data_IF_974482323028
#
_entry.id   IF_974482323028
#
_cell.length_a   1.000
_cell.length_b   1.000
_cell.length_c   1.000
_cell.angle_alpha   90.00
_cell.angle_beta   90.00
_cell.angle_gamma   90.00
#
_symmetry.space_group_name_H-M   'P 1'
#
loop_
_entity.id
_entity.type
_entity.pdbx_description
1 polymer ?
#
# COMPACT_ATOMS: atom_id res chain seq x y z
N UNK A 1 15.47 -24.52 -16.84
CA UNK A 1 16.45 -23.84 -16.29
C UNK A 1 15.75 -22.59 -15.26
N UNK A 2 15.39 -23.21 -14.05
CA UNK A 2 14.45 -22.14 -13.19
C UNK A 2 15.26 -21.03 -12.81
N UNK A 3 15.16 -19.66 -12.72
CA UNK A 3 15.98 -18.75 -12.46
C UNK A 3 15.35 -18.77 -11.37
N UNK A 4 16.19 -18.55 -10.15
CA UNK A 4 16.22 -18.05 -8.78
C UNK A 4 15.90 -16.62 -8.41
N UNK A 5 14.65 -16.60 -8.12
CA UNK A 5 14.35 -14.82 -8.28
C UNK A 5 15.42 -14.55 -6.23
N UNK A 6 16.56 -14.22 -6.19
CA UNK A 6 16.82 -13.66 -5.20
C UNK A 6 16.24 -12.68 -4.72
N UNK A 7 15.47 -13.28 -3.37
CA UNK A 7 14.47 -12.27 -2.68
C UNK A 7 15.98 -11.50 -2.00
N UNK A 8 16.36 -10.40 -2.06
CA UNK A 8 17.31 -9.14 -1.65
C UNK A 8 16.74 -9.48 -0.62
N UNK A 9 16.67 -9.21 0.49
CA UNK A 9 16.66 -9.12 2.08
C UNK A 9 16.93 -7.33 2.13
N UNK A 10 16.36 -6.70 1.85
CA UNK A 10 16.84 -4.62 2.03
C UNK A 10 16.36 -4.71 3.58
N UNK A 11 17.86 -4.74 4.18
CA UNK A 11 18.25 -4.63 5.42
C UNK A 11 17.91 -3.46 6.00
N UNK A 12 16.76 -2.85 6.93
CA UNK A 12 16.86 -1.32 7.32
C UNK A 12 17.58 -1.55 8.63
N UNK A 13 18.20 -0.47 9.13
CA UNK A 13 19.38 -0.53 9.88
C UNK A 13 18.27 -0.47 11.35
N UNK A 14 17.41 -0.30 11.66
CA UNK A 14 16.65 -0.09 12.47
C UNK A 14 15.37 -0.46 12.59
N UNK A 15 14.85 -1.60 13.34
CA UNK A 15 13.37 -2.10 13.62
C UNK A 15 12.35 -0.86 14.26
N UNK A 16 12.86 0.54 14.41
CA UNK A 16 11.60 1.39 15.08
C UNK A 16 11.90 2.46 14.01
N UNK A 17 12.30 2.20 12.86
CA UNK A 17 12.67 3.52 12.10
C UNK A 17 10.86 3.06 11.03
N UNK A 18 10.18 1.90 11.61
CA UNK A 18 9.15 1.33 10.58
C UNK A 18 8.12 1.99 11.00
N UNK A 19 7.94 3.42 11.18
CA UNK A 19 6.92 4.95 11.64
C UNK A 19 5.35 4.39 11.08
N UNK A 20 4.98 3.72 9.96
CA UNK A 20 4.12 3.12 9.68
C UNK A 20 3.71 1.83 10.38
N UNK A 21 2.54 2.04 11.04
CA UNK A 21 1.76 1.01 11.87
C UNK A 21 0.74 0.68 10.40
N UNK A 22 0.79 0.97 9.39
CA UNK A 22 -0.41 0.67 8.50
C UNK A 22 0.57 0.93 7.35
N UNK A 23 0.38 -0.24 6.09
CA UNK A 23 1.53 0.03 4.97
C UNK A 23 0.84 1.50 4.08
N UNK A 24 1.58 1.98 3.18
CA UNK A 24 1.03 3.28 2.76
C UNK A 24 0.83 2.57 0.95
N UNK A 25 1.59 1.45 0.58
CA UNK A 25 1.32 1.21 -0.85
C UNK A 25 1.12 -0.79 -0.77
N UNK A 26 1.00 -0.99 -2.26
CA UNK A 26 1.08 -2.46 -2.23
C UNK A 26 1.85 -2.56 -3.42
N UNK A 27 2.17 -4.03 -3.75
CA UNK A 27 2.72 -4.19 -5.09
C UNK A 27 2.21 -5.53 -5.56
N UNK A 28 2.34 -5.88 -6.28
CA UNK A 28 1.20 -7.33 -7.14
C UNK A 28 2.83 -8.01 -7.80
N UNK A 29 3.07 -9.31 -7.08
CA UNK A 29 3.94 -9.79 -7.76
C UNK A 29 4.05 -10.95 -8.92
N UNK A 30 3.84 -11.46 -9.50
CA UNK A 30 3.12 -12.77 -9.99
C UNK A 30 4.64 -13.98 -9.31
N UNK A 31 3.70 -14.94 -9.20
CA UNK A 31 4.11 -16.12 -8.53
C UNK A 31 4.02 -17.38 -9.62
N UNK A 32 3.13 -17.83 -10.15
CA UNK A 32 3.11 -19.06 -10.49
C UNK A 32 1.49 -19.09 -11.42
N UNK A 33 1.43 -20.31 -12.14
CA UNK A 33 -0.16 -20.06 -12.73
C UNK A 33 -1.23 -19.55 -11.98
N UNK A 34 -1.75 -18.52 -12.29
CA UNK A 34 -3.09 -18.13 -11.37
C UNK A 34 -3.15 -17.53 -9.73
N UNK A 35 -1.40 -17.17 -9.69
CA UNK A 35 -1.52 -17.01 -8.00
C UNK A 35 -0.68 -15.45 -8.40
N UNK A 36 -0.49 -14.56 -7.56
CA UNK A 36 0.53 -13.64 -7.51
C UNK A 36 0.85 -13.46 -5.77
N UNK A 37 1.72 -12.73 -5.59
CA UNK A 37 1.70 -12.08 -4.20
C UNK A 37 1.31 -11.11 -3.78
N UNK A 38 0.80 -10.74 -2.95
CA UNK A 38 0.29 -9.05 -2.72
C UNK A 38 1.10 -8.20 -1.36
N UNK A 39 2.28 -8.01 -2.19
CA UNK A 39 3.05 -7.33 -0.88
C UNK A 39 2.44 -5.96 -0.38
N UNK A 40 2.43 -6.02 0.92
CA UNK A 40 1.53 -4.55 1.56
C UNK A 40 2.84 -3.86 2.05
N UNK A 41 3.25 -2.39 1.40
CA UNK A 41 4.67 -1.83 1.30
C UNK A 41 4.49 -1.17 2.58
N UNK A 42 5.60 -0.37 3.46
CA UNK A 42 5.67 1.12 4.00
C UNK A 42 7.05 1.97 3.43
N UNK A 43 7.34 2.71 2.50
CA UNK A 43 7.37 3.72 1.80
C UNK A 43 7.84 4.53 3.10
N UNK A 44 9.49 5.06 2.66
CA UNK A 44 10.11 5.97 3.50
C UNK A 44 10.75 6.61 2.29
N UNK A 45 10.43 7.81 2.70
CA UNK A 45 10.63 9.25 2.04
C UNK A 45 12.69 9.14 2.37
N UNK A 46 12.73 9.39 3.41
CA UNK A 46 13.89 9.71 3.96
C UNK A 46 15.45 8.57 3.49
N UNK A 47 14.85 7.17 3.37
CA UNK A 47 15.69 6.53 3.30
C UNK A 47 15.64 6.31 1.58
N UNK A 48 14.45 6.76 1.01
CA UNK A 48 14.45 6.38 -0.71
C UNK A 48 14.23 4.84 -1.14
N UNK A 49 13.07 4.31 -0.02
CA UNK A 49 13.06 2.81 -0.13
C UNK A 49 11.76 2.41 0.28
N UNK A 50 11.07 1.11 -0.03
CA UNK A 50 9.58 0.31 0.66
C UNK A 50 10.38 -0.65 1.44
N UNK A 51 9.80 -0.99 2.07
CA UNK A 51 9.75 -2.13 3.04
C UNK A 51 8.63 -2.55 2.90
N UNK A 52 8.54 -4.33 2.66
CA UNK A 52 7.34 -5.19 2.88
C UNK A 52 7.03 -5.16 4.36
N UNK A 53 5.72 -4.75 4.76
CA UNK A 53 5.58 -4.99 6.14
C UNK A 53 4.10 -6.97 6.09
N UNK A 54 3.97 -7.01 5.26
CA UNK A 54 3.84 -7.83 5.19
C UNK A 54 2.84 -8.40 3.78
N UNK A 55 3.35 -9.98 3.01
CA UNK A 55 3.00 -10.53 1.72
C UNK A 55 1.86 -11.59 2.05
N UNK A 56 1.39 -11.71 1.10
CA UNK A 56 -0.29 -12.80 1.03
C UNK A 56 -0.05 -13.05 -0.50
N UNK A 57 -0.13 -14.35 -0.55
CA UNK A 57 -0.67 -15.09 -1.61
C UNK A 57 -1.96 -15.06 -2.04
N UNK A 58 -1.81 -14.73 -3.42
CA UNK A 58 -3.56 -14.78 -3.55
C UNK A 58 -3.88 -15.40 -5.14
N UNK A 59 -4.87 -15.82 -5.40
CA UNK A 59 -5.15 -16.17 -6.73
C UNK A 59 -6.01 -15.02 -7.27
N UNK A 60 -4.87 -14.55 -8.45
CA UNK A 60 -4.97 -13.49 -9.83
C UNK A 60 -6.35 -13.13 -9.98
N UNK A 61 -7.35 -13.82 -10.18
CA UNK A 61 -8.84 -14.01 -10.07
C UNK A 61 -9.46 -12.68 -8.91
N UNK A 62 -8.94 -12.47 -8.05
CA UNK A 62 -9.51 -11.76 -7.27
C UNK A 62 -8.70 -10.86 -7.17
N UNK A 63 -7.68 -10.74 -7.69
CA UNK A 63 -6.69 -9.12 -8.03
C UNK A 63 -7.80 -8.27 -8.03
N UNK A 64 -8.77 -7.56 -8.77
CA UNK A 64 -9.85 -6.82 -9.33
C UNK A 64 -10.59 -6.56 -7.96
N UNK A 65 -11.08 -7.69 -7.44
CA UNK A 65 -11.88 -7.27 -5.85
C UNK A 65 -11.67 -6.70 -5.48
N UNK A 66 -10.06 -7.17 -4.72
CA UNK A 66 -9.08 -6.83 -3.89
C UNK A 66 -8.81 -5.46 -3.82
N UNK A 67 -8.42 -5.31 -5.20
CA UNK A 67 -8.36 -3.59 -5.95
C UNK A 67 -9.35 -2.82 -5.58
N UNK A 68 -10.67 -3.08 -5.91
CA UNK A 68 -11.67 -2.59 -5.61
C UNK A 68 -12.06 -2.10 -4.34
N UNK A 69 -12.13 -3.10 -3.74
CA UNK A 69 -12.29 -2.83 -1.80
C UNK A 69 -11.00 -2.11 -1.22
N UNK A 70 -10.10 -2.06 -1.25
CA UNK A 70 -9.35 -1.61 -1.18
C UNK A 70 -9.43 0.36 -1.62
N UNK A 71 -9.98 0.49 -2.77
CA UNK A 71 -10.52 1.91 -3.70
C UNK A 71 -11.54 2.20 -2.64
N UNK A 72 -12.31 1.83 -2.16
CA UNK A 72 -13.36 1.79 -1.44
C UNK A 72 -13.15 2.35 -0.07
N UNK A 73 -12.44 2.18 0.75
CA UNK A 73 -12.13 1.97 1.97
C UNK A 73 -11.18 3.45 1.81
N UNK A 74 -10.43 3.35 0.69
CA UNK A 74 -9.73 4.66 0.40
C UNK A 74 -10.50 5.84 0.40
N UNK A 75 -11.77 5.92 -0.44
CA UNK A 75 -12.25 7.40 -0.59
C UNK A 75 -13.12 7.49 0.49
N UNK A 76 -13.67 6.50 1.66
CA UNK A 76 -14.44 6.82 2.52
C UNK A 76 -13.39 7.70 3.44
N UNK A 77 -12.33 7.49 3.89
CA UNK A 77 -10.97 8.13 4.80
C UNK A 77 -10.66 9.50 4.16
N UNK A 78 -10.93 9.92 2.96
CA UNK A 78 -10.75 11.35 1.77
C UNK A 78 -12.13 12.11 3.02
N UNK A 79 -13.28 11.66 3.19
CA UNK A 79 -14.50 12.00 2.97
C UNK A 79 -14.29 12.67 4.57
N UNK A 80 -13.37 12.66 5.50
CA UNK A 80 -13.68 13.38 6.99
C UNK A 80 -12.70 14.93 6.98
N UNK A 81 -12.20 14.93 5.59
CA UNK A 81 -11.01 16.04 5.43
C UNK A 81 -11.53 17.36 4.55
N UNK A 82 -13.08 17.53 4.32
CA UNK A 82 -13.35 18.75 3.74
C UNK A 82 -13.82 19.69 5.04
N UNK A 83 -13.11 20.76 4.80
CA UNK A 83 -13.49 21.80 6.14
C UNK A 83 -14.30 22.42 5.39
N UNK A 84 -15.52 23.35 6.59
CA UNK A 84 -16.61 23.29 6.41
C UNK A 84 -16.64 25.11 5.26
N UNK A 85 -17.45 24.79 4.49
CA UNK A 85 -17.40 25.71 3.20
C UNK A 85 -17.77 27.18 4.16
N UNK A 86 -16.76 28.06 4.15
CA UNK A 86 -17.45 29.42 4.93
C UNK A 86 -18.53 30.02 4.28
N UNK A 87 -19.81 30.27 5.01
CA UNK A 87 -20.84 30.60 4.06
C UNK A 87 -20.24 32.43 4.05
N UNK A 88 -19.64 32.75 2.70
CA UNK A 88 -19.17 34.06 2.67
C UNK A 88 -20.29 35.30 2.70
N UNK A 89 -21.38 35.53 3.97
CA UNK A 89 -22.07 36.53 4.33
C UNK A 89 -21.07 38.01 4.61
N UNK A 90 -20.57 38.53 3.64
CA UNK A 90 -20.34 39.54 3.43
C UNK A 90 -21.05 40.73 2.67
N UNK A 91 -22.29 41.23 3.05
CA UNK A 91 -22.96 42.67 3.30
C UNK A 91 -21.88 43.75 4.01
N UNK A 92 -21.62 44.07 2.62
CA UNK A 92 -20.93 45.91 3.23
C UNK A 92 -20.31 46.49 2.26
#
# INVERSE_FOLDING_TARGET
MRERVETSDVRFADEALRTGAFANAFRLTPDNDGECFLDFCVYSPSEDCACIVARVRVRTDFVPVIIHRLGEGLQDLTTIHQPPRGTGDGDN
#
